data_IF_069326081762
#
_entry.id   IF_069326081762
#
_cell.length_a   1.000
_cell.length_b   1.000
_cell.length_c   1.000
_cell.angle_alpha   90.00
_cell.angle_beta   90.00
_cell.angle_gamma   90.00
#
_symmetry.space_group_name_H-M   'P 1'
#
loop_
_entity.id
_entity.type
_entity.pdbx_description
1 polymer ?
#
# COMPACT_ATOMS: atom_id res chain seq x y z
N UNK A 1 1.09 20.95 -0.69
CA UNK A 1 0.95 20.11 0.49
C UNK A 1 2.31 19.01 -0.22
N UNK A 2 2.82 17.93 0.65
CA UNK A 2 3.74 17.50 0.46
C UNK A 2 3.43 16.36 0.78
N UNK A 3 3.75 14.98 -0.20
CA UNK A 3 3.45 13.56 0.32
C UNK A 3 4.68 12.83 0.92
N UNK A 4 4.21 12.59 1.91
CA UNK A 4 5.38 11.88 2.53
C UNK A 4 5.67 10.39 1.34
N UNK A 5 7.00 9.73 1.95
CA UNK A 5 7.66 8.71 0.53
C UNK A 5 6.59 7.28 1.41
N UNK A 6 5.84 7.33 2.22
CA UNK A 6 4.99 5.84 2.81
C UNK A 6 3.74 6.11 2.18
N UNK A 7 3.06 7.53 2.21
CA UNK A 7 1.89 8.20 1.54
C UNK A 7 1.83 8.10 0.16
N UNK A 8 2.85 8.07 -0.52
CA UNK A 8 2.60 7.53 -2.38
C UNK A 8 3.21 6.04 -2.58
N UNK A 9 3.68 5.51 -1.73
CA UNK A 9 3.99 4.41 -1.79
C UNK A 9 2.69 3.58 -1.70
N UNK A 10 2.11 4.12 -0.63
CA UNK A 10 0.71 3.35 -0.42
C UNK A 10 -0.18 3.73 -1.41
N UNK A 11 -0.37 4.55 -2.08
CA UNK A 11 -1.14 4.70 -3.23
C UNK A 11 -0.90 4.34 -3.84
N UNK A 12 0.22 3.69 -4.37
CA UNK A 12 0.79 3.15 -5.83
C UNK A 12 0.75 1.89 -5.59
N UNK A 13 1.08 1.10 -4.55
CA UNK A 13 0.41 -0.13 -3.97
C UNK A 13 -0.77 -0.49 -4.41
N UNK A 14 -1.88 0.67 -3.84
CA UNK A 14 -3.68 0.05 -4.40
C UNK A 14 -3.93 0.33 -6.09
N UNK A 15 -2.93 1.35 -6.05
CA UNK A 15 -3.34 1.58 -7.71
C UNK A 15 -2.53 0.00 -8.70
N UNK A 16 -1.55 -0.26 -8.31
CA UNK A 16 -1.35 -1.34 -8.80
C UNK A 16 -1.99 -2.70 -8.50
N UNK A 17 -2.72 -3.05 -7.26
CA UNK A 17 -3.60 -3.56 -7.39
C UNK A 17 -4.89 -3.60 -8.09
N UNK A 18 -5.16 -2.50 -8.49
CA UNK A 18 -6.24 -1.94 -8.61
C UNK A 18 -6.27 -2.62 -10.24
N UNK A 19 -5.22 -2.49 -10.96
CA UNK A 19 -4.74 -2.51 -12.67
C UNK A 19 -4.82 -3.95 -12.58
N UNK A 20 -4.11 -4.50 -12.00
CA UNK A 20 -4.28 -6.09 -11.61
C UNK A 20 -5.88 -6.92 -10.88
N UNK A 21 -6.37 -6.31 -11.19
CA UNK A 21 -7.69 -6.79 -10.45
C UNK A 21 -8.28 -7.90 -11.09
N UNK A 22 -8.56 -9.12 -9.94
CA UNK A 22 -8.64 -10.31 -10.24
C UNK A 22 -7.54 -11.31 -9.95
N UNK A 23 -6.62 -10.52 -9.94
CA UNK A 23 -4.83 -11.40 -9.83
C UNK A 23 -4.13 -10.99 -8.67
N UNK A 24 -3.91 -11.83 -7.98
CA UNK A 24 -2.67 -11.76 -6.90
C UNK A 24 -1.65 -10.98 -7.40
N UNK A 25 -1.07 -10.10 -6.04
CA UNK A 25 0.12 -9.22 -7.03
C UNK A 25 1.32 -9.51 -5.93
N UNK A 26 2.37 -9.73 -5.86
CA UNK A 26 3.47 -9.66 -4.96
C UNK A 26 4.10 -8.58 -4.32
N UNK A 27 4.59 -8.64 -3.38
CA UNK A 27 4.95 -7.25 -2.60
C UNK A 27 6.58 -6.97 -3.52
N UNK A 28 7.08 -8.13 -4.15
CA UNK A 28 8.41 -7.66 -4.78
C UNK A 28 7.98 -7.07 -6.32
N UNK A 29 6.83 -7.26 -7.01
CA UNK A 29 6.38 -7.02 -7.55
C UNK A 29 6.15 -5.31 -7.47
N UNK A 30 5.57 -5.38 -6.74
CA UNK A 30 5.18 -3.39 -6.05
C UNK A 30 6.23 -3.12 -5.99
N UNK A 31 7.43 -3.55 -5.30
CA UNK A 31 8.57 -2.79 -5.05
C UNK A 31 9.33 -2.77 -6.40
N UNK A 32 9.35 -3.13 -7.17
CA UNK A 32 10.12 -2.93 -8.26
C UNK A 32 9.51 -2.48 -9.45
N UNK A 33 8.16 -2.27 -9.03
CA UNK A 33 7.51 -1.19 -10.11
C UNK A 33 7.80 0.51 -9.53
N UNK A 34 7.62 0.48 -8.21
CA UNK A 34 7.72 1.97 -7.36
C UNK A 34 8.90 2.26 -7.28
N UNK A 35 10.05 1.53 -7.41
CA UNK A 35 11.16 1.23 -7.19
C UNK A 35 11.89 1.44 -5.91
N UNK A 36 11.26 0.98 -5.24
CA UNK A 36 11.14 0.38 -4.07
C UNK A 36 11.37 -0.71 -2.83
N UNK A 37 11.97 -0.52 -1.79
CA UNK A 37 13.04 -1.63 -0.94
C UNK A 37 11.58 -2.39 -0.69
N UNK A 38 11.64 -3.93 -0.93
CA UNK A 38 10.56 -4.95 -0.51
C UNK A 38 10.27 -4.64 0.88
N UNK A 39 11.28 -3.99 2.03
CA UNK A 39 10.77 -4.23 3.13
C UNK A 39 10.26 -2.80 3.60
N UNK A 40 10.40 -2.30 2.61
CA UNK A 40 9.09 -0.68 2.70
C UNK A 40 8.38 -0.85 2.37
N UNK A 41 7.91 -1.49 1.21
CA UNK A 41 6.60 -1.80 0.39
C UNK A 41 5.82 -3.02 1.45
N UNK A 42 6.40 -3.76 2.61
CA UNK A 42 6.10 -4.93 2.98
C UNK A 42 5.11 -3.92 4.49
N UNK A 43 6.28 -2.86 4.76
CA UNK A 43 5.33 -2.75 5.97
C UNK A 43 3.93 -1.41 5.75
N UNK A 44 4.30 -1.02 4.63
CA UNK A 44 3.11 -0.22 4.01
C UNK A 44 1.82 -0.94 3.74
N UNK A 45 2.06 -2.16 2.65
CA UNK A 45 1.21 -3.68 2.99
C UNK A 45 0.62 -3.55 3.73
N UNK A 46 1.06 -3.72 5.10
CA UNK A 46 0.66 -4.51 6.56
C UNK A 46 -0.66 -3.15 6.89
N UNK A 47 0.67 -1.77 6.73
CA UNK A 47 -1.11 -1.02 6.64
C UNK A 47 -1.85 -0.90 6.67
N UNK A 48 -2.21 -0.84 5.08
CA UNK A 48 -3.26 -1.29 4.55
C UNK A 48 -3.87 -2.43 4.58
N UNK A 49 -3.44 -3.62 5.02
CA UNK A 49 -4.39 -4.60 5.47
C UNK A 49 -4.92 -4.54 6.36
N UNK A 50 -4.23 -3.76 7.48
CA UNK A 50 -4.92 -3.68 9.05
C UNK A 50 -5.91 -2.57 8.63
N UNK A 51 -5.98 -1.40 7.77
CA UNK A 51 -7.10 -0.64 7.40
C UNK A 51 -8.25 -1.35 6.49
N UNK A 52 -7.89 -2.54 6.23
CA UNK A 52 -8.76 -3.29 5.48
C UNK A 52 -8.82 -2.82 4.36
N UNK A 53 -8.21 -2.12 3.40
CA UNK A 53 -7.93 -2.38 2.20
C UNK A 53 -7.59 -3.12 1.18
N UNK A 54 -6.41 -4.33 1.65
CA UNK A 54 -5.83 -5.19 1.22
C UNK A 54 -6.04 -6.36 1.95
N UNK A 55 -5.88 -7.44 1.19
CA UNK A 55 -5.73 -8.64 2.04
C UNK A 55 -4.24 -9.82 1.32
N UNK A 56 -4.17 -10.10 2.15
CA UNK A 56 -2.92 -10.88 1.73
C UNK A 56 -3.20 -12.18 2.02
N UNK A 57 -2.73 -13.39 0.94
CA UNK A 57 -2.75 -14.93 0.98
C UNK A 57 -1.57 -15.38 1.09
N UNK A 58 -1.52 -16.67 1.87
CA UNK A 58 -0.07 -16.80 2.30
C UNK A 58 0.10 -18.50 1.33
N UNK A 59 1.05 -18.96 0.49
CA UNK A 59 1.12 -19.82 0.57
C UNK A 59 2.14 -20.00 -1.09
N UNK A 60 2.14 -20.42 -1.75
CA UNK A 60 3.28 -20.72 -3.11
C UNK A 60 2.37 -20.06 -4.02
N UNK A 61 0.91 -19.61 -4.45
CA UNK A 61 -0.31 -18.77 -5.27
C UNK A 61 -0.59 -18.08 -4.66
N UNK A 62 0.24 -17.32 -3.47
CA UNK A 62 -0.50 -16.52 -2.80
C UNK A 62 0.32 -15.08 -2.73
N UNK A 63 -0.55 -14.34 -2.18
CA UNK A 63 -0.27 -12.54 -3.06
C UNK A 63 -0.72 -11.88 -2.27
N UNK A 64 -1.41 -10.71 -2.90
CA UNK A 64 -1.97 -9.02 -2.39
C UNK A 64 -3.22 -9.08 -3.52
N UNK A 65 -4.12 -8.76 -3.12
CA UNK A 65 -5.11 -8.57 -3.96
C UNK A 65 -6.00 -7.26 -3.42
N UNK A 66 -7.13 -6.24 -3.68
CA UNK A 66 -7.66 -5.60 -2.96
C UNK A 66 -8.56 -6.41 -2.23
N UNK A 67 -9.23 -5.94 -1.07
CA UNK A 67 -10.12 -6.58 -0.01
C UNK A 67 -11.51 -5.59 -0.11
N UNK A 68 -11.41 -4.18 -1.23
CA UNK A 68 -12.47 -3.46 -1.47
C UNK A 68 -12.37 -3.54 -3.01
N UNK A 69 -13.39 -3.20 -3.16
CA UNK A 69 -13.76 -2.76 -4.69
C UNK A 69 -12.62 -1.36 -4.86
N UNK A 70 -11.83 -1.30 -6.05
CA UNK A 70 -11.11 -0.26 -6.27
C UNK A 70 -12.06 1.32 -6.25
N UNK A 71 -13.13 1.18 -6.94
CA UNK A 71 -14.47 2.28 -6.57
C UNK A 71 -14.75 2.50 -5.71
N UNK A 72 -14.46 2.03 -4.19
CA UNK A 72 -14.76 2.29 -2.95
C UNK A 72 -13.29 2.81 -1.92
N UNK A 73 -12.64 2.98 -3.01
CA UNK A 73 -10.84 3.27 -1.85
C UNK A 73 -10.82 4.72 -2.34
N UNK A 74 -11.12 5.86 -1.51
CA UNK A 74 -10.54 7.31 -1.32
C UNK A 74 -9.21 7.29 -1.58
N UNK A 75 -8.84 7.73 -2.46
CA UNK A 75 -7.32 7.86 -2.02
C UNK A 75 -6.75 9.17 -0.78
N UNK A 76 -7.80 9.97 -0.53
CA UNK A 76 -7.79 10.89 0.61
C UNK A 76 -7.82 10.82 1.71
N UNK A 77 -9.17 9.23 2.00
CA UNK A 77 -9.35 8.93 2.70
C UNK A 77 -7.68 7.56 3.23
N UNK A 78 -7.06 7.30 2.46
CA UNK A 78 -5.85 6.71 2.54
C UNK A 78 -4.99 7.13 2.73
N UNK A 79 -4.55 8.83 2.28
CA UNK A 79 -3.50 10.10 2.54
C UNK A 79 -3.78 10.12 4.18
N UNK A 80 -4.97 10.49 4.30
CA UNK A 80 -5.21 10.47 5.99
C UNK A 80 -4.42 9.69 6.56
N UNK A 81 -4.90 8.10 6.58
CA UNK A 81 -4.16 7.19 7.53
C UNK A 81 -2.79 7.27 7.82
N UNK A 82 -2.35 7.45 6.33
CA UNK A 82 -0.57 7.58 6.17
C UNK A 82 -0.29 8.49 6.88
N UNK A 83 -0.75 9.82 6.83
CA UNK A 83 -0.25 11.66 7.57
C UNK A 83 -0.41 11.50 9.03
N UNK A 84 -1.62 10.97 9.48
CA UNK A 84 -2.23 11.19 11.30
C UNK A 84 -1.42 9.96 12.06
N UNK A 85 -1.34 9.04 10.99
CA UNK A 85 -0.69 7.59 11.77
C UNK A 85 0.85 7.58 11.99
N UNK A 86 1.64 8.96 10.83
CA UNK A 86 3.30 9.16 11.16
C UNK A 86 3.60 9.39 12.68
N UNK A 87 4.25 8.99 13.40
CA UNK A 87 4.85 9.20 14.75
C UNK A 87 5.02 10.91 14.19
N UNK A 88 5.06 12.19 15.29
CA UNK A 88 6.12 12.96 14.96
C UNK A 88 7.13 13.19 14.49
N UNK A 89 8.16 11.85 14.87
CA UNK A 89 9.65 12.02 14.72
C UNK A 89 9.71 11.61 13.40
N UNK A 90 9.23 10.99 12.80
CA UNK A 90 9.15 10.23 11.25
C UNK A 90 8.83 11.64 10.43
N UNK A 91 8.05 12.68 11.10
CA UNK A 91 8.08 13.41 9.65
C UNK A 91 9.35 14.12 9.24
N UNK A 92 10.18 13.78 9.81
CA UNK A 92 11.70 14.46 9.76
C UNK A 92 13.01 13.46 8.81
N UNK A 93 12.44 11.83 8.70
CA UNK A 93 12.49 11.63 7.82
C UNK A 93 12.52 11.34 6.14
N UNK A 94 11.86 12.30 5.80
CA UNK A 94 11.19 12.24 4.34
C UNK A 94 12.42 12.97 4.30
#
# INVERSE_FOLDING_TARGET
MRLTTRTNLAARALMFCAVNDGQLVRTADIADRCNASTNHVARVVQQLQAKGYIETLRGRTGGIRLAKRADRISIGAVFRIFETEIPFAECFDE
#
